data_IF_898935544676
#
_entry.id   IF_898935544676
#
_cell.length_a   1.000
_cell.length_b   1.000
_cell.length_c   1.000
_cell.angle_alpha   90.00
_cell.angle_beta   90.00
_cell.angle_gamma   90.00
#
_symmetry.space_group_name_H-M   'P 1'
#
loop_
_entity.id
_entity.type
_entity.pdbx_description
1 polymer ?
#
# COMPACT_ATOMS: atom_id res chain seq x y z
N UNK A 1 -5.69 15.52 -27.06
CA UNK A 1 -7.26 14.90 -26.19
C UNK A 1 -7.00 14.10 -25.22
N UNK A 2 -7.32 14.74 -24.55
CA UNK A 2 -7.49 14.76 -22.68
C UNK A 2 -8.20 13.51 -22.23
N UNK A 3 -8.09 11.94 -22.22
CA UNK A 3 -8.93 11.50 -21.56
C UNK A 3 -9.06 11.58 -20.19
N UNK A 4 -10.41 12.24 -19.70
CA UNK A 4 -10.84 12.58 -18.87
C UNK A 4 -11.01 11.35 -17.87
N UNK A 5 -10.32 11.99 -16.81
CA UNK A 5 -10.76 10.71 -15.28
C UNK A 5 -12.12 10.46 -15.08
N UNK A 6 -12.80 9.83 -15.52
CA UNK A 6 -14.42 9.33 -15.31
C UNK A 6 -14.11 8.06 -13.94
N UNK A 7 -13.85 8.90 -12.87
CA UNK A 7 -14.01 8.89 -11.26
C UNK A 7 -15.21 9.50 -10.83
N UNK A 8 -16.30 8.39 -11.15
CA UNK A 8 -17.73 8.39 -10.67
C UNK A 8 -17.18 7.53 -9.41
N UNK A 9 -16.99 8.07 -8.34
CA UNK A 9 -16.89 7.32 -7.54
C UNK A 9 -17.90 7.86 -6.05
N UNK A 10 -18.80 6.68 -5.90
CA UNK A 10 -20.12 7.11 -4.90
C UNK A 10 -19.23 6.98 -3.60
N UNK A 11 -19.47 8.38 -2.60
CA UNK A 11 -18.04 9.06 -1.88
C UNK A 11 -18.79 8.27 -0.58
N UNK A 12 -19.57 6.46 -0.25
CA UNK A 12 -20.01 6.90 1.36
C UNK A 12 -20.25 5.31 1.44
N UNK A 13 -18.61 4.33 0.37
CA UNK A 13 -18.41 3.01 0.97
C UNK A 13 -17.47 3.16 1.77
N UNK A 14 -16.64 1.92 2.12
CA UNK A 14 -15.65 1.32 2.58
C UNK A 14 -14.38 1.11 1.96
N UNK A 15 -14.76 0.78 0.79
CA UNK A 15 -13.98 0.97 -0.84
C UNK A 15 -13.54 2.10 -0.78
N UNK A 16 -14.91 3.38 -1.14
CA UNK A 16 -14.30 4.90 -1.34
C UNK A 16 -13.54 5.60 -0.22
N UNK A 17 -13.22 5.12 0.99
CA UNK A 17 -12.56 5.61 1.86
C UNK A 17 -11.03 5.25 1.86
N UNK A 18 -10.34 3.72 1.37
CA UNK A 18 -9.45 3.14 1.01
C UNK A 18 -8.84 4.04 0.19
N UNK A 19 -9.65 4.27 -0.89
CA UNK A 19 -9.44 4.87 -2.26
C UNK A 19 -9.01 6.24 -2.39
N UNK A 20 -9.68 6.88 -1.91
CA UNK A 20 -9.31 8.18 -1.08
C UNK A 20 -8.12 8.54 -0.18
N UNK A 21 -8.05 7.50 0.97
CA UNK A 21 -6.73 7.88 1.07
C UNK A 21 -5.31 6.88 0.49
N UNK A 22 -5.57 6.58 -0.71
CA UNK A 22 -4.49 5.90 -1.55
C UNK A 22 -4.32 6.68 -2.17
N UNK A 23 -5.15 7.16 -2.96
CA UNK A 23 -5.04 8.32 -3.53
C UNK A 23 -3.98 9.98 -2.81
N UNK A 24 -4.59 10.17 -1.90
CA UNK A 24 -3.36 11.07 -0.58
C UNK A 24 -2.08 10.65 -0.73
N UNK A 25 -2.23 9.40 -0.64
CA UNK A 25 -0.57 8.91 -0.10
C UNK A 25 0.16 8.95 -1.32
N UNK A 26 -0.43 9.00 -2.58
CA UNK A 26 0.06 8.90 -3.94
C UNK A 26 0.47 10.31 -4.34
N UNK A 27 -0.04 11.18 -3.99
CA UNK A 27 0.14 13.12 -4.13
C UNK A 27 1.03 13.23 -3.08
N UNK A 28 0.90 12.57 -1.92
CA UNK A 28 2.14 12.90 -0.65
C UNK A 28 3.75 12.34 -1.59
N UNK A 29 3.57 11.36 -1.86
CA UNK A 29 5.11 10.37 -2.11
C UNK A 29 5.17 11.61 -3.98
N UNK A 30 4.29 11.84 -4.44
CA UNK A 30 5.10 12.88 -5.80
C UNK A 30 4.42 11.91 -6.85
N UNK A 31 3.90 10.68 -6.96
CA UNK A 31 3.05 9.86 -7.88
C UNK A 31 2.27 10.93 -8.87
N UNK A 32 2.11 10.77 -10.09
CA UNK A 32 1.43 10.79 -10.77
C UNK A 32 -0.02 10.31 -10.58
N UNK A 33 -1.02 10.96 -10.40
CA UNK A 33 -2.46 10.50 -10.64
C UNK A 33 -2.85 9.23 -11.37
N UNK A 34 -2.16 9.50 -12.70
CA UNK A 34 -2.20 8.80 -13.92
C UNK A 34 -1.00 7.01 -13.60
N UNK A 35 -0.59 7.46 -12.21
CA UNK A 35 0.30 5.70 -11.69
C UNK A 35 -0.52 4.72 -12.42
N UNK A 36 -0.13 3.57 -12.54
CA UNK A 36 -0.61 2.10 -12.85
C UNK A 36 -0.77 2.08 -11.44
N UNK A 37 -2.26 1.62 -10.81
CA UNK A 37 -2.30 1.28 -9.92
C UNK A 37 -2.93 -0.15 -10.05
N UNK A 38 -2.72 -1.34 -9.19
CA UNK A 38 -3.29 -2.25 -9.11
C UNK A 38 -3.63 -3.04 -7.92
N UNK A 39 -4.39 -3.42 -7.76
CA UNK A 39 -5.41 -3.81 -6.17
C UNK A 39 -5.03 -5.49 -6.20
N UNK A 40 -4.36 -5.83 -5.26
CA UNK A 40 -3.89 -7.23 -5.39
C UNK A 40 -4.43 -7.75 -3.57
N UNK A 41 -4.41 -9.12 -3.60
CA UNK A 41 -5.35 -9.68 -2.45
C UNK A 41 -4.02 -10.77 -2.19
N UNK A 42 -3.70 -10.44 -0.72
CA UNK A 42 -3.23 -12.05 -0.03
C UNK A 42 -3.73 -12.43 1.56
N UNK A 43 -4.08 -13.49 1.27
CA UNK A 43 -4.87 -14.04 2.75
C UNK A 43 -6.18 -12.94 2.98
N UNK A 44 -7.14 -12.43 1.89
CA UNK A 44 -8.07 -11.61 1.94
C UNK A 44 -8.02 -10.63 2.35
N UNK A 45 -7.01 -9.65 2.42
CA UNK A 45 -6.14 -8.46 2.67
C UNK A 45 -5.53 -8.26 1.67
N UNK A 46 -6.36 -6.64 1.15
CA UNK A 46 -5.90 -6.14 -0.22
C UNK A 46 -4.66 -5.43 0.46
N UNK A 47 -4.28 -5.26 -0.93
CA UNK A 47 -2.94 -3.82 -0.74
C UNK A 47 -3.16 -3.91 -1.97
N UNK A 48 -2.37 -2.57 -2.46
CA UNK A 48 -1.60 -1.55 -3.86
C UNK A 48 -0.59 -1.59 -4.02
N UNK A 49 -0.82 -2.51 -5.57
CA UNK A 49 0.82 -2.25 -5.86
C UNK A 49 0.72 -1.12 -7.07
N UNK A 50 2.03 -0.01 -6.95
CA UNK A 50 1.95 0.90 -8.09
C UNK A 50 3.27 0.76 -8.98
N UNK A 51 2.86 1.84 -10.42
CA UNK A 51 3.93 1.40 -11.20
C UNK A 51 4.41 -0.11 -11.26
N UNK A 52 3.85 -0.76 -11.40
CA UNK A 52 4.09 -2.21 -11.29
C UNK A 52 5.04 -3.06 -10.75
N UNK A 53 4.55 -2.43 -9.36
CA UNK A 53 4.95 -2.97 -7.91
C UNK A 53 6.29 -2.72 -7.50
N UNK A 54 6.41 -1.34 -8.16
CA UNK A 54 7.85 -0.44 -7.85
C UNK A 54 7.12 0.23 -6.13
N UNK A 55 6.09 0.70 -6.08
CA UNK A 55 5.63 1.11 -4.23
C UNK A 55 4.36 -0.11 -4.03
N UNK A 56 4.72 -0.13 -2.77
CA UNK A 56 3.65 -1.14 -2.21
C UNK A 56 2.82 -0.39 -0.94
N UNK A 57 1.40 -0.19 -1.32
CA UNK A 57 0.54 0.40 -0.36
C UNK A 57 -0.55 -0.36 0.34
N UNK A 58 -0.43 -0.61 1.89
CA UNK A 58 -1.08 -1.30 2.54
C UNK A 58 -2.32 -0.28 3.26
N UNK A 59 -3.57 -0.53 3.38
CA UNK A 59 -4.50 0.27 3.92
C UNK A 59 -5.43 -0.02 5.12
N UNK A 60 -5.50 -1.24 5.09
CA UNK A 60 -6.67 -2.18 5.78
C UNK A 60 -5.92 -2.69 6.68
N UNK A 61 -4.68 -3.87 6.60
CA UNK A 61 -4.43 -4.87 7.42
C UNK A 61 -3.29 -5.37 7.00
N UNK A 62 -1.86 -5.48 8.01
CA UNK A 62 -0.77 -6.58 7.60
C UNK A 62 -0.69 -7.53 8.66
N UNK A 63 -0.11 -8.81 7.71
CA UNK A 63 -0.11 -9.84 8.89
C UNK A 63 1.11 -10.72 8.20
N UNK A 64 1.67 -11.48 8.32
CA UNK A 64 2.78 -12.10 7.82
C UNK A 64 3.09 -12.89 6.55
N UNK A 65 2.19 -12.90 6.19
CA UNK A 65 1.81 -14.03 4.75
C UNK A 65 1.98 -12.47 3.70
N UNK A 66 1.00 -11.70 4.50
CA UNK A 66 1.25 -10.11 3.75
C UNK A 66 2.42 -9.36 3.20
N UNK A 67 3.25 -9.62 4.79
CA UNK A 67 4.56 -8.99 4.36
C UNK A 67 5.73 -9.66 3.63
N UNK A 68 5.62 -11.05 3.93
CA UNK A 68 6.46 -11.60 2.90
C UNK A 68 5.90 -12.02 1.55
N UNK A 69 5.07 -11.65 1.74
CA UNK A 69 4.29 -11.45 -0.04
C UNK A 69 5.08 -9.96 -0.83
N UNK A 70 4.68 -9.18 0.02
CA UNK A 70 5.27 -7.49 -0.21
C UNK A 70 6.92 -7.71 -0.86
N UNK A 71 7.71 -8.55 0.68
CA UNK A 71 8.97 -8.65 0.58
C UNK A 71 9.45 -9.36 -1.29
N UNK A 72 9.09 -10.13 -1.32
CA UNK A 72 9.03 -11.56 -2.50
C UNK A 72 8.66 -10.60 -3.48
N UNK A 73 7.85 -9.66 -3.72
CA UNK A 73 7.80 -8.67 -4.88
C UNK A 73 8.84 -7.83 -4.94
N UNK A 74 9.83 -7.51 -4.53
CA UNK A 74 11.03 -6.47 -4.35
C UNK A 74 10.51 -4.89 -4.25
N UNK A 75 9.52 -4.61 -3.99
CA UNK A 75 9.35 -3.42 -4.13
C UNK A 75 10.60 -2.24 -3.96
N UNK A 76 10.54 -0.97 -4.21
CA UNK A 76 11.24 -0.25 -4.08
C UNK A 76 10.85 0.56 -2.70
N UNK A 77 9.71 0.90 -2.69
CA UNK A 77 8.84 1.77 -1.55
C UNK A 77 7.74 0.78 -0.71
N UNK A 78 7.63 0.67 0.16
CA UNK A 78 6.23 0.14 1.26
C UNK A 78 5.77 1.68 1.93
N UNK A 79 4.38 2.06 2.01
CA UNK A 79 3.75 2.49 2.88
C UNK A 79 2.26 1.50 3.71
N UNK A 80 2.22 1.98 5.13
CA UNK A 80 1.26 0.84 5.55
C UNK A 80 0.83 1.94 6.78
N UNK A 81 -0.02 2.04 6.80
CA UNK A 81 -0.62 2.60 8.03
C UNK A 81 -0.18 2.20 9.57
N UNK A 82 0.34 3.37 10.45
CA UNK A 82 0.97 2.66 12.17
C UNK A 82 0.24 1.77 12.66
N UNK A 83 -1.35 2.33 12.60
CA UNK A 83 -2.26 1.93 12.97
C UNK A 83 -2.50 0.22 12.68
N UNK A 84 -2.28 -0.52 11.47
CA UNK A 84 -1.96 -1.53 11.10
C UNK A 84 -1.54 -3.02 12.09
N UNK A 85 -0.86 -1.95 13.01
CA UNK A 85 0.04 -3.06 13.89
C UNK A 85 -0.37 -3.43 14.91
N UNK A 86 -1.23 -2.33 15.15
CA UNK A 86 -2.54 -2.24 17.09
C UNK A 86 -1.91 -3.11 17.66
N UNK A 87 -0.50 -3.02 18.57
CA UNK A 87 -0.34 -3.79 19.64
C UNK A 87 0.65 -5.66 18.98
N UNK A 88 0.29 -5.52 17.88
CA UNK A 88 1.55 -6.31 17.38
C UNK A 88 2.95 -6.11 17.07
N UNK A 89 3.84 -5.33 17.88
CA UNK A 89 5.10 -4.82 17.68
C UNK A 89 6.14 -5.93 17.47
N UNK A 90 5.94 -7.32 17.83
CA UNK A 90 6.62 -8.20 17.36
C UNK A 90 6.31 -8.46 15.62
N UNK A 91 5.33 -7.89 15.26
CA UNK A 91 5.09 -8.12 13.57
C UNK A 91 5.81 -6.74 13.03
N UNK A 92 5.19 -5.73 13.73
CA UNK A 92 5.66 -4.37 13.33
C UNK A 92 7.63 -4.44 13.14
N UNK A 93 8.42 -4.71 14.00
CA UNK A 93 9.81 -4.96 14.13
C UNK A 93 10.11 -6.19 13.07
N UNK A 94 9.66 -6.82 13.26
CA UNK A 94 10.07 -8.12 12.19
C UNK A 94 10.05 -7.51 10.78
N UNK A 95 9.05 -6.91 10.42
CA UNK A 95 8.48 -6.25 8.86
C UNK A 95 9.58 -5.37 8.90
N UNK A 96 9.80 -4.15 9.39
CA UNK A 96 10.77 -3.24 9.46
C UNK A 96 12.24 -3.92 9.06
N UNK A 97 12.46 -4.66 10.15
CA UNK A 97 13.89 -5.41 10.01
C UNK A 97 14.01 -6.68 8.62
N UNK A 98 13.24 -7.09 8.29
CA UNK A 98 12.98 -7.62 6.91
C UNK A 98 13.15 -7.23 5.79
N UNK A 99 12.24 -5.86 5.42
CA UNK A 99 12.15 -4.87 4.60
C UNK A 99 13.30 -4.02 4.52
N UNK A 100 14.12 -3.78 5.53
CA UNK A 100 15.68 -3.03 5.50
C UNK A 100 16.43 -4.15 5.07
N UNK A 101 16.67 -5.28 5.68
CA UNK A 101 17.37 -6.65 5.03
C UNK A 101 17.39 -6.94 3.18
N UNK A 102 15.90 -6.63 2.83
CA UNK A 102 16.05 -6.64 1.65
C UNK A 102 16.01 -5.73 0.90
N UNK A 103 16.25 -4.31 1.48
CA UNK A 103 16.74 -3.10 0.77
C UNK A 103 15.80 -2.37 0.54
N UNK A 104 14.24 -2.66 0.84
CA UNK A 104 13.24 -1.84 0.96
C UNK A 104 12.74 -0.85 1.45
N UNK A 105 12.45 0.45 1.29
CA UNK A 105 12.16 2.12 1.84
C UNK A 105 10.89 2.02 2.47
N UNK A 106 10.80 1.13 3.75
CA UNK A 106 9.35 1.05 4.46
C UNK A 106 9.94 2.03 5.59
N UNK A 107 8.03 2.97 5.35
CA UNK A 107 7.91 4.05 6.36
C UNK A 107 6.33 3.37 6.42
N UNK A 108 5.79 3.42 8.09
CA UNK A 108 4.32 3.88 8.37
C UNK A 108 3.79 5.21 8.71
N UNK A 109 2.75 5.72 8.32
CA UNK A 109 1.93 6.87 8.46
C UNK A 109 0.93 6.54 9.43
#
# INVERSE_FOLDING_TARGET
MEKQLNAFVDPVGKDAVEENMLFELLLKLGCDLNSKIEKKTCDKINYYSIENGEIIIALSKINEALAKEIIDQNPRKVRCLDKLFAGNDQLKTNTVLQMKDAGIEFKTI
#
